data_IF_994532383134
#
_entry.id   IF_994532383134
#
_cell.length_a   1.000
_cell.length_b   1.000
_cell.length_c   1.000
_cell.angle_alpha   90.00
_cell.angle_beta   90.00
_cell.angle_gamma   90.00
#
_symmetry.space_group_name_H-M   'P 1'
#
loop_
_entity.id
_entity.type
_entity.pdbx_description
1 polymer ?
#
# COMPACT_ATOMS: atom_id res chain seq x y z
N UNK A 1 -3.14 17.50 2.96
CA UNK A 1 -4.80 17.11 3.22
C UNK A 1 -5.27 17.79 2.23
N UNK A 2 -6.32 17.33 0.90
CA UNK A 2 -6.68 17.10 -0.43
C UNK A 2 -7.46 18.34 -0.55
N UNK A 3 -7.54 19.80 -0.62
CA UNK A 3 -8.81 20.67 -0.01
C UNK A 3 -9.32 20.66 -1.10
N UNK A 4 -8.62 20.33 -2.05
CA UNK A 4 -9.82 20.35 -3.66
C UNK A 4 -10.66 18.79 -3.88
N UNK A 5 -10.42 18.32 -3.50
CA UNK A 5 -11.42 16.81 -3.55
C UNK A 5 -12.79 17.25 -2.77
N UNK A 6 -13.56 17.34 -4.05
CA UNK A 6 -15.05 17.83 -3.11
C UNK A 6 -15.89 16.47 -3.20
N UNK A 7 -15.44 15.25 -3.93
CA UNK A 7 -16.51 13.82 -3.98
C UNK A 7 -16.26 13.16 -2.89
N UNK A 8 -17.85 12.80 -2.11
CA UNK A 8 -17.74 11.68 -1.20
C UNK A 8 -17.40 10.61 -1.48
N UNK A 9 -17.66 10.13 -2.72
CA UNK A 9 -17.47 8.60 -2.73
C UNK A 9 -15.95 8.49 -2.62
N UNK A 10 -15.33 8.04 -1.91
CA UNK A 10 -13.45 7.98 -1.96
C UNK A 10 -13.39 6.82 -1.54
N UNK A 11 -12.83 6.41 -2.80
CA UNK A 11 -11.92 4.64 -2.30
C UNK A 11 -10.15 4.29 -2.55
N UNK A 12 -9.79 4.17 -1.34
CA UNK A 12 -8.30 3.99 -1.15
C UNK A 12 -7.68 2.86 -1.84
N UNK A 13 -7.26 2.87 -3.12
CA UNK A 13 -6.32 1.82 -2.96
C UNK A 13 -5.05 1.79 -2.86
N UNK A 14 -4.11 1.17 -2.15
CA UNK A 14 -2.67 1.03 -1.62
C UNK A 14 -1.78 -0.20 -1.92
N UNK A 15 -0.50 0.36 -2.47
CA UNK A 15 -0.07 -0.87 -3.22
C UNK A 15 1.29 -0.77 -1.99
N UNK A 16 1.76 -1.18 -1.33
CA UNK A 16 3.40 -1.14 -0.56
C UNK A 16 4.27 -2.49 -1.21
N UNK A 17 5.93 -1.83 -1.01
CA UNK A 17 6.50 -2.62 -0.77
C UNK A 17 6.92 -3.72 0.65
N UNK A 18 5.83 -3.89 1.63
CA UNK A 18 5.81 -4.36 2.36
C UNK A 18 4.98 -5.40 2.71
N UNK A 19 4.91 -5.95 4.37
CA UNK A 19 3.76 -6.46 4.51
C UNK A 19 2.50 -5.58 4.62
N UNK A 20 1.19 -6.47 4.18
CA UNK A 20 0.23 -5.47 4.22
C UNK A 20 -0.11 -5.54 5.96
N UNK A 21 -0.05 -6.69 6.30
CA UNK A 21 0.03 -6.75 7.88
C UNK A 21 1.03 -5.67 8.76
N UNK A 22 2.25 -5.42 8.02
CA UNK A 22 3.46 -4.70 9.15
C UNK A 22 2.91 -3.29 9.58
N UNK A 23 3.25 -2.95 10.78
CA UNK A 23 2.99 -1.77 11.24
C UNK A 23 3.06 -0.29 10.02
N UNK A 24 4.43 -0.74 9.77
CA UNK A 24 4.43 0.53 8.43
C UNK A 24 3.45 0.81 7.08
N UNK A 25 3.07 -0.27 6.46
CA UNK A 25 1.77 -0.57 5.85
C UNK A 25 0.27 -0.05 6.97
N UNK A 26 -0.05 -0.35 8.35
CA UNK A 26 -1.44 -0.05 8.67
C UNK A 26 -1.15 2.11 8.93
N UNK A 27 0.36 2.37 9.27
CA UNK A 27 0.79 3.13 8.88
C UNK A 27 0.66 4.43 8.14
N UNK A 28 1.43 3.81 6.90
CA UNK A 28 0.67 4.47 5.66
C UNK A 28 -0.40 4.75 5.01
N UNK A 29 -1.09 3.50 5.81
CA UNK A 29 -3.01 3.62 5.35
C UNK A 29 -3.40 4.92 5.83
N UNK A 30 -3.21 4.63 7.46
CA UNK A 30 -3.77 6.02 8.13
C UNK A 30 -3.11 7.11 7.32
N UNK A 31 -2.13 7.16 7.18
CA UNK A 31 -1.26 8.57 6.34
C UNK A 31 -2.42 9.02 5.10
N UNK A 32 -2.51 8.26 4.62
CA UNK A 32 -3.49 8.45 3.10
C UNK A 32 -4.59 8.50 3.86
N UNK A 33 -5.27 7.74 4.54
CA UNK A 33 -6.61 8.69 5.15
C UNK A 33 -6.61 9.97 6.07
N UNK A 34 -5.71 10.26 6.47
CA UNK A 34 -5.17 11.30 7.26
C UNK A 34 -5.34 13.11 6.11
N UNK A 35 -4.99 12.62 5.00
CA UNK A 35 -4.68 13.25 3.58
C UNK A 35 -6.60 13.68 3.10
N UNK A 36 -7.50 12.90 3.23
CA UNK A 36 -8.70 13.19 3.54
C UNK A 36 -9.42 14.31 3.51
N UNK A 37 -10.01 15.27 2.94
CA UNK A 37 -11.05 16.13 4.01
C UNK A 37 -11.50 15.79 5.24
N UNK A 38 -11.72 16.69 6.52
CA UNK A 38 -11.74 16.24 7.79
C UNK A 38 -12.99 16.16 7.82
N UNK A 39 -13.76 16.67 6.83
CA UNK A 39 -15.49 15.82 6.58
C UNK A 39 -16.00 14.63 6.23
N UNK A 40 -14.91 13.98 5.24
CA UNK A 40 -14.82 12.65 4.23
C UNK A 40 -13.94 11.85 5.24
N UNK A 41 -14.81 10.39 4.77
CA UNK A 41 -14.45 8.89 5.04
C UNK A 41 -14.14 8.23 4.03
N UNK A 42 -13.61 7.51 3.50
CA UNK A 42 -13.14 6.30 2.49
C UNK A 42 -14.27 5.34 2.88
N UNK A 43 -14.99 4.98 1.54
CA UNK A 43 -15.91 4.30 1.76
C UNK A 43 -15.51 2.79 1.65
N UNK A 44 -14.58 2.35 1.27
CA UNK A 44 -13.38 1.27 1.50
C UNK A 44 -12.07 1.76 1.09
N UNK A 45 -11.25 0.85 1.53
CA UNK A 45 -9.83 0.67 1.55
C UNK A 45 -9.27 -0.79 1.16
N UNK A 46 -8.41 -0.77 0.37
CA UNK A 46 -7.79 -1.79 0.33
C UNK A 46 -5.86 -1.80 0.15
N UNK A 47 -5.35 -2.72 0.70
CA UNK A 47 -3.66 -2.78 0.53
C UNK A 47 -3.34 -3.91 0.02
N UNK A 48 -2.62 -4.21 -1.16
CA UNK A 48 -1.73 -5.60 -1.44
C UNK A 48 -0.20 -5.03 -1.26
N UNK A 49 0.32 -6.20 -1.29
CA UNK A 49 1.99 -5.78 -1.51
C UNK A 49 1.78 -6.02 -3.13
N UNK A 50 2.61 -4.45 -2.99
CA UNK A 50 3.52 -4.26 -4.44
C UNK A 50 4.79 -4.77 -4.91
N UNK A 51 5.17 -5.22 -6.19
CA UNK A 51 6.89 -5.27 -6.29
C UNK A 51 7.69 -4.10 -6.27
N UNK A 52 8.72 -4.50 -5.64
CA UNK A 52 9.89 -3.65 -5.57
C UNK A 52 11.05 -4.28 -6.09
N UNK A 53 11.67 -3.51 -7.33
CA UNK A 53 12.82 -3.78 -7.87
C UNK A 53 14.18 -3.72 -6.62
N UNK A 54 15.10 -4.53 -7.37
CA UNK A 54 16.27 -4.43 -6.57
C UNK A 54 17.09 -3.31 -6.80
N UNK A 55 17.22 -2.50 -7.58
CA UNK A 55 17.34 -1.46 -7.42
C UNK A 55 17.05 -0.09 -6.75
N UNK A 56 15.48 -0.06 -6.34
CA UNK A 56 14.77 0.86 -5.10
C UNK A 56 15.23 0.53 -3.76
N UNK A 57 15.49 -0.90 -3.61
CA UNK A 57 15.87 -1.77 -2.14
C UNK A 57 17.11 -1.15 -2.28
N UNK A 58 18.31 -1.15 -3.08
CA UNK A 58 19.45 -0.62 -2.93
C UNK A 58 19.43 1.49 -2.41
N UNK A 59 18.79 1.76 -3.14
CA UNK A 59 18.64 3.11 -2.82
C UNK A 59 18.44 3.24 -1.34
N UNK A 60 16.95 2.76 -1.10
CA UNK A 60 16.64 2.98 0.14
C UNK A 60 17.83 2.51 1.18
N UNK A 61 18.82 1.72 1.36
CA UNK A 61 19.77 1.16 2.12
C UNK A 61 20.58 2.27 1.98
N UNK A 62 21.05 2.98 0.74
CA UNK A 62 22.33 4.02 0.83
C UNK A 62 21.75 5.06 1.27
N UNK A 63 20.32 5.81 1.10
CA UNK A 63 20.06 6.82 1.76
C UNK A 63 19.32 6.59 3.56
N UNK A 64 19.07 5.34 3.87
CA UNK A 64 19.19 4.95 5.36
C UNK A 64 19.95 4.47 5.84
N UNK A 65 21.39 4.31 5.85
CA UNK A 65 21.84 3.59 6.28
C UNK A 65 21.61 2.51 7.56
N UNK A 66 21.00 1.23 7.52
CA UNK A 66 20.39 0.53 8.47
C UNK A 66 21.37 -0.85 9.05
N UNK A 67 21.56 -0.37 10.55
CA UNK A 67 22.02 -1.82 11.50
C UNK A 67 23.62 -1.83 10.47
N UNK A 68 23.70 -3.26 10.68
CA UNK A 68 25.38 -3.73 10.32
C UNK A 68 24.90 -4.59 8.75
N UNK A 69 26.10 -4.58 8.08
CA UNK A 69 26.01 -5.05 6.70
C UNK A 69 25.00 -6.38 6.76
N UNK A 70 25.48 -7.25 7.72
CA UNK A 70 24.23 -8.81 8.00
C UNK A 70 23.41 -8.44 8.14
N UNK A 71 22.88 -7.10 9.12
CA UNK A 71 21.42 -7.36 9.55
C UNK A 71 20.96 -6.34 8.24
N UNK A 72 21.48 -5.16 6.95
CA UNK A 72 20.88 -4.80 5.72
C UNK A 72 20.72 -5.93 5.19
N UNK A 73 21.67 -6.70 4.71
CA UNK A 73 21.80 -7.97 3.59
C UNK A 73 20.48 -8.74 4.02
N UNK A 74 19.90 -9.21 5.20
CA UNK A 74 19.04 -9.72 5.69
C UNK A 74 17.62 -9.00 5.50
N UNK A 75 17.59 -8.17 5.61
CA UNK A 75 16.28 -7.11 5.24
C UNK A 75 16.33 -7.11 4.29
N UNK A 76 17.43 -6.49 2.72
CA UNK A 76 17.34 -6.27 1.74
C UNK A 76 16.77 -7.87 0.79
N UNK A 77 17.01 -8.85 1.58
CA UNK A 77 16.55 -10.39 0.90
C UNK A 77 15.13 -10.59 0.85
N UNK A 78 14.87 -10.40 2.40
CA UNK A 78 13.37 -10.31 2.78
C UNK A 78 12.48 -9.44 2.19
N UNK A 79 12.86 -8.21 2.05
CA UNK A 79 12.10 -7.44 0.94
C UNK A 79 11.85 -7.59 -0.62
N UNK A 80 13.03 -8.05 -1.03
CA UNK A 80 12.82 -8.66 -2.30
C UNK A 80 12.52 -9.98 -2.20
N UNK A 81 12.61 -10.99 -1.44
CA UNK A 81 11.96 -11.87 -2.04
C UNK A 81 10.24 -12.48 -1.57
N UNK A 82 9.79 -11.21 -0.66
CA UNK A 82 8.67 -11.22 -0.36
C UNK A 82 8.35 -10.42 -1.04
N UNK A 83 8.51 -9.21 -1.87
CA UNK A 83 7.68 -8.40 -2.85
C UNK A 83 7.51 -9.11 -4.23
N UNK A 84 8.72 -10.18 -4.48
CA UNK A 84 9.26 -10.87 -6.00
C UNK A 84 8.17 -11.43 -6.65
N UNK A 85 7.44 -12.39 -5.52
CA UNK A 85 5.95 -12.50 -5.99
C UNK A 85 4.57 -12.00 -5.81
N UNK A 86 5.00 -10.98 -5.83
CA UNK A 86 3.57 -9.93 -5.51
C UNK A 86 3.41 -8.49 -6.23
N UNK A 87 2.78 -8.30 -6.85
CA UNK A 87 1.23 -8.43 -6.85
C UNK A 87 0.87 -9.83 -7.54
N UNK A 88 0.52 -10.66 -7.38
CA UNK A 88 0.34 -12.16 -7.39
C UNK A 88 -1.38 -12.12 -8.40
N UNK A 89 -1.70 -13.37 -8.65
CA UNK A 89 -3.08 -13.48 -9.22
C UNK A 89 -4.28 -13.58 -8.30
N UNK A 90 -3.84 -14.25 -6.68
CA UNK A 90 -4.78 -13.67 -5.46
C UNK A 90 -4.99 -12.36 -5.51
N UNK A 91 -3.64 -11.04 -5.18
CA UNK A 91 -3.65 -10.16 -5.14
C UNK A 91 -4.51 -9.29 -6.33
N UNK A 92 -4.45 -9.74 -7.27
CA UNK A 92 -5.51 -9.64 -8.83
C UNK A 92 -7.37 -9.81 -8.10
N UNK A 93 -7.49 -11.00 -7.59
CA UNK A 93 -8.34 -11.29 -7.59
C UNK A 93 -9.35 -10.90 -6.91
N UNK A 94 -8.29 -10.49 -5.29
CA UNK A 94 -8.75 -9.45 -4.45
C UNK A 94 -8.75 -8.40 -4.36
N UNK A 95 -7.98 -7.37 -5.15
CA UNK A 95 -8.78 -6.14 -5.83
C UNK A 95 -9.81 -6.00 -7.00
N UNK A 96 -9.63 -6.88 -7.68
CA UNK A 96 -10.75 -7.37 -9.15
C UNK A 96 -11.98 -7.11 -8.22
N UNK A 97 -12.43 -8.34 -6.80
CA UNK A 97 -13.69 -8.30 -5.74
C UNK A 97 -13.33 -7.23 -5.40
N UNK A 98 -12.95 -6.51 -4.45
CA UNK A 98 -12.50 -5.07 -3.97
C UNK A 98 -13.58 -4.17 -5.29
N UNK A 99 -12.67 -3.54 -6.06
CA UNK A 99 -13.23 -2.90 -7.56
C UNK A 99 -14.81 -2.90 -7.69
N UNK A 100 -15.31 -4.04 -8.38
CA UNK A 100 -16.72 -4.65 -8.12
C UNK A 100 -17.52 -4.25 -6.98
N UNK A 101 -17.37 -5.04 -5.91
CA UNK A 101 -18.15 -4.46 -4.41
C UNK A 101 -18.10 -2.72 -4.25
N UNK A 102 -17.20 -2.04 -4.37
CA UNK A 102 -17.26 -0.73 -4.09
C UNK A 102 -18.18 0.04 -5.71
N UNK A 103 -18.06 -0.66 -6.92
CA UNK A 103 -18.52 -0.02 -7.66
C UNK A 103 -20.35 -0.28 -7.52
N UNK A 104 -20.68 -1.62 -6.95
CA UNK A 104 -22.07 -2.12 -6.94
C UNK A 104 -22.67 -0.62 -5.54
N UNK A 105 -21.94 -0.47 -4.36
CA UNK A 105 -21.91 0.53 -3.47
C UNK A 105 -22.01 1.78 -4.31
N UNK A 106 -21.21 2.10 -4.91
CA UNK A 106 -21.96 3.31 -6.10
C UNK A 106 -23.18 3.51 -6.78
N UNK A 107 -23.47 2.04 -7.18
CA UNK A 107 -25.00 1.94 -7.82
C UNK A 107 -26.15 2.07 -6.92
N UNK A 108 -26.04 1.50 -6.14
CA UNK A 108 -26.86 1.33 -4.79
C UNK A 108 -27.11 3.14 -3.94
N UNK A 109 -26.53 4.27 -4.12
CA UNK A 109 -26.62 5.33 -3.68
C UNK A 109 -27.36 6.41 -4.13
#
# INVERSE_FOLDING_TARGET
MLRHLTNRHIFLFVTLAADPESAHAIASMQNAKNLLPSDSFPKGTFLCRGAVSKETVRKMFEKYPFGNTETRILSECCLLSGSARHPNDEDLAKVETFARVMYQHLKDQ
#
